data_IF_874817915766
#
_entry.id   IF_874817915766
#
_cell.length_a   1.000
_cell.length_b   1.000
_cell.length_c   1.000
_cell.angle_alpha   90.00
_cell.angle_beta   90.00
_cell.angle_gamma   90.00
#
_symmetry.space_group_name_H-M   'P 1'
#
loop_
_entity.id
_entity.type
_entity.pdbx_description
1 polymer ?
#
# COMPACT_ATOMS: atom_id res chain seq x y z
N UNK A 1 -3.36 49.22 1.98
CA UNK A 1 -3.32 48.85 1.06
C UNK A 1 -1.65 48.57 0.65
N UNK A 2 -1.32 47.45 0.68
CA UNK A 2 -0.17 46.97 -0.33
C UNK A 2 -0.20 45.08 -0.35
N UNK A 3 -0.55 45.08 -1.32
CA UNK A 3 -0.75 43.50 -2.19
C UNK A 3 0.86 43.03 -2.41
N UNK A 4 1.10 42.37 -1.37
CA UNK A 4 2.35 41.33 -1.57
C UNK A 4 1.89 40.30 -3.08
N UNK A 5 2.07 40.22 -4.05
CA UNK A 5 2.16 39.31 -4.79
C UNK A 5 2.49 37.86 -4.51
N UNK A 6 1.53 36.58 -4.19
CA UNK A 6 1.60 35.58 -4.23
C UNK A 6 2.37 34.81 -5.53
N UNK A 7 3.94 35.11 -5.30
CA UNK A 7 4.36 34.22 -6.52
C UNK A 7 4.48 32.68 -6.45
N UNK A 8 3.96 32.17 -7.88
CA UNK A 8 3.98 31.09 -7.94
C UNK A 8 5.04 29.99 -7.52
N UNK A 9 4.43 29.03 -6.53
CA UNK A 9 5.00 27.82 -5.94
C UNK A 9 5.39 26.70 -6.50
N UNK A 10 6.67 27.12 -7.81
CA UNK A 10 7.14 25.74 -8.88
C UNK A 10 7.75 24.62 -8.05
N UNK A 11 7.24 23.77 -7.86
CA UNK A 11 8.23 22.58 -7.21
C UNK A 11 9.85 22.52 -7.43
N UNK A 12 11.09 23.21 -7.32
CA UNK A 12 12.28 22.61 -7.73
C UNK A 12 12.91 21.47 -7.27
N UNK A 13 13.03 20.88 -8.04
CA UNK A 13 14.06 19.35 -8.04
C UNK A 13 15.05 19.65 -7.97
N UNK A 14 15.79 19.04 -6.82
CA UNK A 14 17.19 19.33 -6.28
C UNK A 14 17.76 17.88 -7.12
N UNK A 15 18.76 17.74 -8.23
CA UNK A 15 19.66 17.30 -8.64
C UNK A 15 20.23 16.94 -7.65
N UNK A 16 20.91 15.28 -7.20
CA UNK A 16 21.84 14.69 -6.43
C UNK A 16 22.53 14.38 -7.97
N UNK A 17 23.31 15.08 -7.31
CA UNK A 17 24.46 14.44 -8.39
C UNK A 17 25.14 12.70 -8.97
N UNK A 18 25.06 12.41 -10.46
CA UNK A 18 25.88 11.63 -11.26
C UNK A 18 26.03 10.08 -10.11
N UNK A 19 24.73 9.39 -11.02
CA UNK A 19 25.15 8.17 -11.89
C UNK A 19 23.87 7.23 -11.49
N UNK A 20 22.28 7.42 -12.16
CA UNK A 20 21.50 6.99 -12.48
C UNK A 20 20.55 7.78 -13.17
N UNK A 21 20.39 7.11 -14.41
CA UNK A 21 19.72 7.83 -15.00
C UNK A 21 18.27 7.95 -15.19
N UNK A 22 17.84 6.96 -14.35
CA UNK A 22 16.22 6.56 -14.48
C UNK A 22 15.49 6.31 -12.97
N UNK A 23 15.64 7.20 -12.22
CA UNK A 23 15.23 7.20 -10.99
C UNK A 23 14.62 9.03 -11.36
N UNK A 24 13.48 9.21 -10.38
CA UNK A 24 12.82 11.35 -10.30
C UNK A 24 13.83 11.83 -9.43
N UNK A 25 13.77 12.59 -9.48
CA UNK A 25 14.78 13.21 -8.41
C UNK A 25 13.85 13.26 -7.02
N UNK A 26 14.21 13.37 -5.79
CA UNK A 26 13.35 13.56 -4.77
C UNK A 26 12.97 15.66 -4.45
N UNK A 27 11.48 15.43 -5.01
CA UNK A 27 10.52 16.61 -5.00
C UNK A 27 10.67 16.89 -3.49
N UNK A 28 11.27 18.08 -3.43
CA UNK A 28 10.76 18.30 -2.19
C UNK A 28 9.53 19.59 -2.66
N UNK A 29 8.48 19.44 -2.34
CA UNK A 29 7.10 20.24 -2.47
C UNK A 29 6.94 20.67 -0.47
N UNK A 30 6.78 21.92 -0.63
CA UNK A 30 6.73 22.82 0.60
C UNK A 30 6.75 22.06 1.99
N UNK A 31 8.40 21.69 1.94
CA UNK A 31 8.52 20.50 3.19
C UNK A 31 8.57 19.22 3.06
N UNK A 32 7.83 18.65 2.17
CA UNK A 32 7.79 16.99 1.93
C UNK A 32 8.85 16.21 1.47
N UNK A 33 9.33 15.28 2.54
CA UNK A 33 10.21 14.18 1.81
C UNK A 33 9.07 13.14 1.32
N UNK A 34 8.45 13.48 0.40
CA UNK A 34 7.39 12.13 -0.73
C UNK A 34 8.69 11.16 -0.88
N UNK A 35 7.82 9.84 -1.05
CA UNK A 35 9.01 8.87 -1.17
C UNK A 35 9.45 8.89 -2.75
N UNK A 36 10.53 8.86 -2.82
CA UNK A 36 11.17 9.38 -4.33
C UNK A 36 10.58 8.16 -5.63
N UNK A 37 9.84 7.22 -5.42
CA UNK A 37 9.37 6.68 -6.29
C UNK A 37 8.00 7.08 -7.06
N UNK A 38 7.41 7.46 -6.44
CA UNK A 38 5.45 8.26 -6.60
C UNK A 38 6.16 9.34 -7.75
N UNK A 39 5.15 8.89 -8.24
CA UNK A 39 4.71 10.27 -9.38
C UNK A 39 4.79 11.74 -8.49
N UNK A 40 5.02 12.59 -9.37
CA UNK A 40 4.94 14.21 -8.91
C UNK A 40 4.18 14.43 -8.53
N UNK A 41 3.85 15.31 -7.09
CA UNK A 41 2.44 15.99 -6.62
C UNK A 41 2.94 17.79 -6.93
N UNK A 42 1.90 18.03 -8.01
CA UNK A 42 1.41 19.25 -8.61
C UNK A 42 0.38 19.91 -8.56
N UNK A 43 0.28 21.28 -7.89
CA UNK A 43 -1.02 21.65 -7.72
C UNK A 43 -1.57 21.90 -8.97
N UNK A 44 -3.00 21.80 -8.99
CA UNK A 44 -4.08 22.62 -10.27
C UNK A 44 -5.28 22.31 -9.03
N UNK A 45 -6.09 23.72 -10.01
CA UNK A 45 -7.35 24.22 -9.45
C UNK A 45 -7.61 23.79 -7.96
N UNK A 46 -6.46 24.45 -7.24
CA UNK A 46 -6.55 24.57 -5.35
C UNK A 46 -6.21 23.07 -5.26
N UNK A 47 -5.94 21.90 -5.57
CA UNK A 47 -5.99 20.74 -5.12
C UNK A 47 -4.17 20.07 -5.43
N UNK A 48 -4.02 19.13 -5.06
CA UNK A 48 -2.47 18.44 -5.33
C UNK A 48 -3.36 17.16 -5.92
N UNK A 49 -2.57 16.72 -7.25
CA UNK A 49 -2.46 15.89 -8.40
C UNK A 49 -1.20 15.11 -8.70
N UNK A 50 -1.42 13.96 -8.64
CA UNK A 50 -0.30 13.19 -9.42
C UNK A 50 0.25 13.50 -10.84
N UNK A 51 0.84 13.84 -11.43
CA UNK A 51 1.46 14.12 -12.41
C UNK A 51 1.45 13.26 -13.55
N UNK A 52 1.15 13.40 -14.78
CA UNK A 52 0.92 12.60 -15.79
C UNK A 52 0.18 11.57 -15.24
N UNK A 53 -0.86 11.04 -14.60
CA UNK A 53 -2.26 10.12 -14.26
C UNK A 53 -3.31 10.43 -14.74
N UNK A 54 -3.64 9.38 -15.46
CA UNK A 54 -5.10 9.25 -16.15
C UNK A 54 -6.42 10.02 -15.24
N UNK A 55 -6.65 11.18 -15.01
CA UNK A 55 -7.65 11.10 -14.05
C UNK A 55 -8.65 10.27 -13.82
N UNK A 56 -8.84 9.75 -13.09
CA UNK A 56 -9.97 8.80 -12.94
C UNK A 56 -11.09 9.53 -12.05
N UNK A 57 -12.31 9.64 -12.37
CA UNK A 57 -13.40 10.36 -12.14
C UNK A 57 -13.77 11.02 -10.78
N UNK A 58 -13.02 11.79 -10.17
CA UNK A 58 -13.06 12.70 -8.94
C UNK A 58 -11.86 13.68 -9.04
N UNK A 59 -12.52 14.72 -8.42
CA UNK A 59 -11.57 15.84 -7.58
C UNK A 59 -12.09 16.19 -6.70
N UNK A 60 -11.44 17.75 -5.52
CA UNK A 60 -11.51 17.58 -4.54
C UNK A 60 -13.30 19.05 -4.48
N UNK A 61 -13.52 19.18 -5.57
CA UNK A 61 -14.79 19.69 -6.03
C UNK A 61 -15.93 18.74 -5.85
N UNK A 62 -15.75 17.86 -6.49
CA UNK A 62 -17.00 16.59 -7.10
C UNK A 62 -16.65 15.46 -5.72
N UNK A 63 -15.44 15.45 -4.94
CA UNK A 63 -15.43 14.07 -3.78
C UNK A 63 -15.31 14.94 -2.56
N UNK A 64 -16.59 15.36 -2.31
CA UNK A 64 -17.03 16.12 -1.15
C UNK A 64 -17.90 14.92 -0.47
N UNK A 65 -17.65 14.80 1.00
CA UNK A 65 -19.03 13.50 1.57
C UNK A 65 -20.25 13.71 1.54
N UNK A 66 -20.35 15.64 1.38
CA UNK A 66 -21.94 15.90 0.77
C UNK A 66 -22.27 16.37 -0.49
N UNK A 67 -21.39 16.04 -1.67
CA UNK A 67 -21.65 15.51 -3.08
C UNK A 67 -21.60 14.50 -3.68
N UNK A 68 -20.77 13.98 -2.59
CA UNK A 68 -21.21 12.01 -2.70
C UNK A 68 -23.30 12.00 -2.32
N UNK A 69 -23.70 12.51 -1.81
CA UNK A 69 -25.05 12.37 -1.49
C UNK A 69 -25.78 13.39 -2.70
N UNK A 70 -25.28 14.16 -3.56
CA UNK A 70 -25.79 14.87 -5.24
C UNK A 70 -25.98 13.97 -6.25
N UNK A 71 -25.11 13.18 -5.92
CA UNK A 71 -25.04 12.11 -7.53
C UNK A 71 -26.44 11.55 -8.05
N UNK A 72 -26.94 12.23 -9.43
CA UNK A 72 -28.30 11.47 -9.06
C UNK A 72 -28.47 10.19 -9.50
N UNK A 73 -27.33 9.35 -9.55
CA UNK A 73 -27.73 7.85 -9.70
C UNK A 73 -27.20 7.11 -8.25
N UNK A 74 -26.99 7.72 -7.57
CA UNK A 74 -27.26 6.43 -6.11
C UNK A 74 -27.74 7.32 -5.41
N UNK A 75 -29.02 7.25 -4.69
CA UNK A 75 -28.88 7.37 -2.67
C UNK A 75 -27.47 6.22 -2.05
N UNK A 76 -26.57 7.24 -2.51
CA UNK A 76 -25.52 6.98 -1.60
C UNK A 76 -26.11 6.69 0.11
N UNK A 77 -25.98 5.76 0.72
CA UNK A 77 -26.43 5.44 1.93
C UNK A 77 -25.03 6.00 2.43
N UNK A 78 -24.32 6.41 2.59
CA UNK A 78 -23.12 6.61 3.66
C UNK A 78 -23.30 5.98 5.03
N UNK A 79 -24.44 5.02 5.48
CA UNK A 79 -25.04 4.25 6.27
C UNK A 79 -24.25 3.03 7.22
N UNK A 80 -23.21 2.97 6.11
CA UNK A 80 -22.18 1.34 6.43
C UNK A 80 -21.45 1.86 6.79
N UNK A 81 -20.61 2.31 7.87
CA UNK A 81 -19.03 2.36 8.42
C UNK A 81 -18.92 1.05 8.20
N UNK A 82 -17.93 -0.14 7.11
CA UNK A 82 -17.56 -0.74 7.07
C UNK A 82 -15.77 -1.20 7.85
N UNK A 83 -14.82 0.08 8.38
CA UNK A 83 -13.90 -0.71 9.04
C UNK A 83 -13.62 0.97 9.86
N UNK A 84 -12.79 1.30 11.13
CA UNK A 84 -12.59 1.96 11.45
C UNK A 84 -10.66 1.43 11.69
N UNK A 85 -10.09 2.20 10.87
CA UNK A 85 -8.53 2.08 11.04
C UNK A 85 -7.78 2.57 12.42
N UNK A 86 -6.60 2.78 12.18
CA UNK A 86 -5.49 4.00 13.56
C UNK A 86 -5.99 5.75 12.87
N UNK A 87 -6.08 5.69 11.16
CA UNK A 87 -5.72 6.95 10.91
C UNK A 87 -6.95 7.29 9.81
N UNK A 88 -7.58 6.09 9.25
CA UNK A 88 -8.37 5.79 8.16
C UNK A 88 -10.00 5.21 8.51
N UNK A 89 -10.95 5.94 8.34
CA UNK A 89 -12.37 5.27 8.34
C UNK A 89 -12.68 4.89 6.46
N UNK A 90 -13.68 3.94 6.74
CA UNK A 90 -13.70 3.21 5.67
C UNK A 90 -15.08 2.98 5.46
N UNK A 91 -16.02 3.57 4.42
CA UNK A 91 -17.23 3.46 4.20
C UNK A 91 -17.74 2.76 2.48
N UNK A 92 -18.48 2.29 2.99
CA UNK A 92 -19.03 1.62 1.51
C UNK A 92 -20.02 2.54 0.79
N UNK A 93 -19.99 2.57 -0.47
CA UNK A 93 -20.94 3.75 -1.35
C UNK A 93 -22.01 2.47 -1.81
N UNK A 94 -21.27 1.65 -2.53
CA UNK A 94 -22.12 0.82 -2.44
C UNK A 94 -21.44 -1.15 -2.63
N UNK A 95 -21.84 -1.59 -3.10
CA UNK A 95 -21.18 -3.18 -3.45
C UNK A 95 -19.94 -3.01 -3.81
N UNK A 96 -19.75 -2.38 -4.77
CA UNK A 96 -18.26 -2.74 -5.51
C UNK A 96 -17.38 -1.48 -4.98
N UNK A 97 -17.75 -0.51 -4.43
CA UNK A 97 -16.74 0.61 -4.23
C UNK A 97 -16.88 1.54 -2.67
N UNK A 98 -15.76 1.97 -2.19
CA UNK A 98 -15.43 2.27 -1.13
C UNK A 98 -15.00 3.76 -0.85
N UNK A 99 -14.76 4.35 0.37
CA UNK A 99 -14.14 5.51 0.16
C UNK A 99 -13.72 4.96 1.60
N UNK A 100 -11.97 5.75 1.21
CA UNK A 100 -11.20 6.26 2.91
C UNK A 100 -11.08 7.49 2.56
N UNK A 101 -11.60 8.05 4.28
CA UNK A 101 -11.00 9.23 4.53
C UNK A 101 -10.36 9.39 5.86
N UNK A 102 -9.96 10.36 6.53
CA UNK A 102 -8.87 10.47 7.86
C UNK A 102 -10.38 9.73 9.08
N UNK A 103 -9.68 9.49 9.75
CA UNK A 103 -10.17 9.16 11.20
C UNK A 103 -10.08 10.00 11.99
N UNK A 104 -10.24 11.40 12.65
CA UNK A 104 -9.98 12.13 13.46
C UNK A 104 -10.01 11.86 14.73
N UNK A 105 -10.97 10.71 14.97
CA UNK A 105 -10.88 10.07 16.35
C UNK A 105 -9.92 8.44 16.82
N UNK A 106 -9.14 8.44 15.58
CA UNK A 106 -8.09 7.06 15.19
C UNK A 106 -7.27 7.11 16.38
N UNK A 107 -6.53 5.61 16.45
CA UNK A 107 -5.37 6.52 17.97
C UNK A 107 -4.19 6.89 17.29
N UNK A 108 -3.78 6.74 16.06
CA UNK A 108 -2.69 7.37 15.46
C UNK A 108 -3.22 9.20 15.59
N UNK A 109 -4.19 9.28 15.31
CA UNK A 109 -4.93 11.02 15.24
C UNK A 109 -5.19 11.14 16.63
N UNK A 110 -5.74 10.67 17.92
CA UNK A 110 -5.77 10.81 19.37
C UNK A 110 -4.28 11.17 19.65
N UNK A 111 -2.77 10.24 19.67
CA UNK A 111 -1.39 10.79 19.47
C UNK A 111 -0.64 11.60 19.43
N UNK A 112 -1.38 12.24 18.08
CA UNK A 112 -0.71 13.48 17.27
C UNK A 112 -1.45 14.09 17.79
N UNK A 113 -2.28 14.76 18.05
CA UNK A 113 -3.61 15.90 18.71
C UNK A 113 -3.45 15.35 20.54
N UNK A 114 -2.49 14.62 20.94
CA UNK A 114 -2.21 14.34 22.94
C UNK A 114 -0.98 15.60 22.60
N UNK A 115 -0.07 15.36 21.61
CA UNK A 115 1.17 16.44 22.06
C UNK A 115 1.07 17.47 21.81
N UNK A 116 -0.27 18.26 21.05
CA UNK A 116 -0.45 19.54 20.84
C UNK A 116 -0.42 20.55 22.23
N UNK A 117 -0.46 20.53 22.58
CA UNK A 117 -0.90 21.14 24.07
C UNK A 117 0.83 21.48 24.26
N UNK A 118 1.83 21.27 23.40
CA UNK A 118 2.92 21.62 24.15
C UNK A 118 3.65 22.64 22.94
N UNK A 119 3.69 22.28 21.71
CA UNK A 119 4.33 22.71 20.82
C UNK A 119 3.46 23.13 19.20
N UNK A 120 3.50 23.83 18.84
CA UNK A 120 3.44 24.41 16.96
C UNK A 120 3.69 23.46 16.17
N UNK A 121 5.02 23.50 16.49
CA UNK A 121 6.26 22.75 14.98
C UNK A 121 5.45 21.35 15.03
N UNK A 122 5.42 21.18 16.08
CA UNK A 122 5.52 19.40 16.50
C UNK A 122 3.86 19.01 15.90
N UNK A 123 2.75 20.19 15.89
CA UNK A 123 1.37 19.52 15.46
C UNK A 123 1.49 19.75 14.34
N UNK A 124 1.96 20.49 13.38
CA UNK A 124 2.29 20.33 11.99
C UNK A 124 2.63 19.67 11.33
N UNK A 125 3.65 19.00 12.09
CA UNK A 125 4.79 17.77 11.61
C UNK A 125 4.27 16.61 11.72
N UNK A 126 3.37 16.54 12.82
CA UNK A 126 2.27 15.13 13.09
C UNK A 126 0.97 15.38 11.71
N UNK A 127 0.47 16.26 11.52
CA UNK A 127 -0.27 16.38 10.62
C UNK A 127 -0.04 15.84 9.40
N UNK A 128 1.24 16.08 9.06
CA UNK A 128 2.18 16.24 7.66
C UNK A 128 2.38 14.43 7.77
N UNK A 129 2.84 14.17 8.81
CA UNK A 129 3.00 12.36 9.08
C UNK A 129 2.16 11.39 8.33
N UNK A 130 0.61 12.02 9.22
CA UNK A 130 -0.42 11.26 8.68
C UNK A 130 -1.27 11.92 7.92
N UNK A 131 -1.13 12.83 6.88
CA UNK A 131 -1.45 12.75 5.82
C UNK A 131 -0.47 12.09 4.86
N UNK A 132 0.51 11.87 4.86
CA UNK A 132 1.57 11.71 4.09
C UNK A 132 1.66 9.98 3.49
N UNK A 133 1.27 9.14 4.89
CA UNK A 133 0.52 7.88 4.63
C UNK A 133 -0.42 7.90 3.69
N UNK A 134 -1.60 8.49 3.56
CA UNK A 134 -2.90 8.66 2.64
C UNK A 134 -2.26 9.10 1.38
N UNK A 135 -1.27 10.11 0.92
CA UNK A 135 -0.98 10.73 0.18
C UNK A 135 -0.26 9.78 -0.84
N UNK A 136 0.41 8.75 -0.13
CA UNK A 136 1.62 7.69 -0.80
C UNK A 136 0.70 6.93 -1.09
N UNK A 137 -0.33 5.94 -0.36
CA UNK A 137 -1.17 5.19 -0.55
C UNK A 137 -1.83 5.41 -1.87
N UNK A 138 -2.55 6.37 -2.02
CA UNK A 138 -2.76 7.45 -3.57
C UNK A 138 -1.73 7.58 -4.76
N UNK A 139 -0.46 7.47 -4.09
CA UNK A 139 0.71 7.76 -5.53
C UNK A 139 0.39 6.21 -5.83
N UNK A 140 0.62 5.34 -4.83
CA UNK A 140 1.32 3.95 -5.15
C UNK A 140 0.25 3.27 -5.66
N UNK A 141 -1.63 3.63 -6.25
CA UNK A 141 -2.46 2.98 -6.14
C UNK A 141 -2.51 3.31 -7.98
N UNK A 142 -2.30 4.30 -7.58
CA UNK A 142 -1.76 5.69 -9.52
C UNK A 142 -0.93 4.32 -9.59
N UNK A 143 0.32 4.06 -8.97
CA UNK A 143 1.12 2.99 -9.96
C UNK A 143 1.08 1.78 -10.56
N UNK A 144 0.35 1.22 -9.65
CA UNK A 144 0.07 0.13 -9.30
C UNK A 144 -1.32 -0.66 -10.30
N UNK A 145 -2.16 0.59 -10.74
CA UNK A 145 -3.89 0.31 -11.27
C UNK A 145 -3.68 -0.53 -12.04
N UNK A 146 -2.82 -1.16 -13.05
CA UNK A 146 -2.98 -2.14 -13.97
C UNK A 146 -2.81 -3.44 -13.24
N UNK A 147 -2.35 -3.35 -11.90
CA UNK A 147 -1.43 -4.55 -11.49
C UNK A 147 -3.39 -5.26 -10.85
N UNK A 148 -3.61 -6.79 -11.39
CA UNK A 148 -4.91 -7.08 -10.98
C UNK A 148 -4.70 -7.23 -9.53
N UNK A 149 -3.94 -7.31 -8.92
CA UNK A 149 -4.04 -7.87 -6.79
C UNK A 149 -4.13 -6.57 -6.61
N UNK A 150 -4.43 -5.33 -7.03
CA UNK A 150 -4.52 -3.92 -6.60
C UNK A 150 -5.90 -3.56 -7.03
N UNK A 151 -6.64 -2.87 -5.50
CA UNK A 151 -7.58 -1.75 -5.32
C UNK A 151 -7.45 -1.11 -6.50
N UNK A 152 -8.93 -0.91 -7.80
CA UNK A 152 -8.88 -0.12 -8.70
C UNK A 152 -9.03 1.23 -7.98
N UNK A 153 -8.32 2.50 -8.26
CA UNK A 153 -8.30 3.74 -7.35
C UNK A 153 -9.23 4.54 -8.73
N UNK A 154 -10.55 4.90 -7.91
CA UNK A 154 -11.92 5.63 -8.94
C UNK A 154 -11.89 6.99 -8.84
N UNK A 155 -10.66 7.53 -8.15
CA UNK A 155 -10.52 9.11 -7.38
C UNK A 155 -10.69 9.49 -6.10
N UNK A 156 -9.38 10.41 -6.16
CA UNK A 156 -9.23 11.09 -4.98
C UNK A 156 -9.32 12.58 -4.59
N UNK A 157 -8.83 13.23 -3.27
CA UNK A 157 -9.03 14.81 -3.16
C UNK A 157 -7.73 14.72 -2.18
N UNK A 158 -6.78 15.30 -2.64
CA UNK A 158 -5.81 16.01 -1.74
C UNK A 158 -5.99 17.55 -2.12
N UNK A 159 -7.00 18.06 -0.79
CA UNK A 159 -7.06 20.25 -0.54
C UNK A 159 -5.02 20.36 -0.52
N UNK A 160 -5.23 21.31 -1.42
CA UNK A 160 -4.00 22.53 -1.12
C UNK A 160 -3.84 22.59 0.62
N UNK A 161 -5.12 22.71 0.99
CA UNK A 161 -4.82 23.38 2.60
C UNK A 161 -5.26 22.12 3.58
N UNK A 162 -4.37 21.04 3.22
CA UNK A 162 -4.92 19.36 3.83
C UNK A 162 -4.40 19.44 4.99
N UNK A 163 -3.32 20.30 5.95
CA UNK A 163 -2.91 20.61 6.65
C UNK A 163 -3.88 20.75 7.64
N UNK A 164 -4.86 21.72 7.23
CA UNK A 164 -6.48 22.27 7.66
C UNK A 164 -7.58 21.17 8.00
N UNK A 165 -7.41 20.84 6.72
CA UNK A 165 -8.78 20.33 5.89
C UNK A 165 -8.30 18.57 5.90
N UNK A 166 -7.60 17.79 6.76
CA UNK A 166 -7.53 16.40 6.96
C UNK A 166 -8.72 15.82 6.57
N UNK A 167 -9.80 16.38 6.78
CA UNK A 167 -10.92 15.27 6.91
C UNK A 167 -11.32 15.15 5.24
N UNK A 168 -11.01 16.08 4.22
CA UNK A 168 -11.01 16.18 2.83
C UNK A 168 -10.29 15.56 2.12
N UNK A 169 -9.05 14.98 2.85
CA UNK A 169 -8.24 13.72 2.56
C UNK A 169 -8.82 12.57 2.11
N UNK A 170 -9.14 11.67 0.85
CA UNK A 170 -10.39 11.13 0.48
C UNK A 170 -9.91 10.40 -0.76
N UNK A 171 -10.07 8.98 -0.30
CA UNK A 171 -10.02 8.14 -1.76
C UNK A 171 -10.89 7.17 -2.31
N UNK A 172 -10.95 7.06 -3.26
CA UNK A 172 -12.16 6.20 -3.71
C UNK A 172 -11.82 4.74 -4.61
N UNK A 173 -12.08 3.88 -4.11
CA UNK A 173 -11.39 2.30 -4.61
C UNK A 173 -12.50 1.69 -5.11
N UNK A 174 -12.03 0.29 -5.68
CA UNK A 174 -13.20 -0.51 -6.15
C UNK A 174 -13.05 -1.78 -4.60
N UNK A 175 -14.02 -2.51 -3.93
CA UNK A 175 -14.43 -2.49 -2.94
C UNK A 175 -14.54 -4.38 -2.83
N UNK A 176 -13.07 -5.08 -1.69
CA UNK A 176 -13.07 -5.89 -2.18
C UNK A 176 -14.02 -6.86 -0.69
N UNK A 177 -14.39 -8.25 -0.15
CA UNK A 177 -14.98 -8.57 0.95
C UNK A 177 -14.70 -8.01 1.97
N UNK A 178 -14.86 -8.71 3.10
CA UNK A 178 -14.12 -8.51 4.40
C UNK A 178 -12.80 -9.27 4.07
N UNK A 179 -11.85 -8.42 5.16
CA UNK A 179 -9.88 -9.34 5.29
C UNK A 179 -10.46 -10.61 5.99
N UNK A 180 -9.64 -11.15 4.83
CA UNK A 180 -8.90 -12.85 5.16
C UNK A 180 -8.91 -13.12 6.65
N UNK A 181 -9.46 -14.12 7.11
CA UNK A 181 -8.92 -14.67 8.37
C UNK A 181 -8.97 -15.84 8.65
N UNK A 182 -8.68 -16.62 9.63
CA UNK A 182 -8.77 -17.51 10.19
C UNK A 182 -9.86 -18.64 9.29
N UNK A 183 -10.96 -18.24 10.04
CA UNK A 183 -12.13 -18.81 9.55
C UNK A 183 -12.73 -19.12 8.35
N UNK A 184 -11.97 -18.15 7.54
CA UNK A 184 -12.70 -17.79 5.78
C UNK A 184 -11.71 -18.99 5.58
N UNK A 185 -10.17 -19.04 5.57
CA UNK A 185 -9.29 -20.00 5.43
C UNK A 185 -9.33 -21.24 5.25
N UNK A 186 -10.08 -21.35 6.50
CA UNK A 186 -10.46 -23.33 6.84
C UNK A 186 -11.60 -23.67 6.24
N UNK A 187 -12.60 -22.41 6.17
CA UNK A 187 -13.90 -23.31 5.04
C UNK A 187 -13.80 -22.74 3.66
N UNK A 188 -12.16 -22.26 2.74
CA UNK A 188 -12.13 -22.95 1.90
C UNK A 188 -11.64 -24.43 1.42
N UNK A 189 -11.69 -24.32 0.08
CA UNK A 189 -11.33 -25.81 -0.60
C UNK A 189 -9.40 -25.56 -0.34
N UNK A 190 -9.51 -26.44 0.04
CA UNK A 190 -7.62 -26.94 -0.28
C UNK A 190 -7.04 -26.21 -1.17
N UNK A 191 -7.57 -27.02 -2.67
CA UNK A 191 -7.16 -25.97 -4.19
C UNK A 191 -7.02 -24.76 -4.30
N UNK A 192 -8.38 -23.77 -3.62
CA UNK A 192 -8.32 -22.46 -3.14
C UNK A 192 -7.21 -21.86 -2.59
N UNK A 193 -7.00 -22.49 -1.44
CA UNK A 193 -6.13 -22.05 -0.66
C UNK A 193 -4.57 -22.39 -1.14
N UNK A 194 -4.23 -23.10 -1.73
CA UNK A 194 -3.08 -23.15 -2.28
C UNK A 194 -3.19 -22.03 -3.69
N UNK A 195 -4.16 -21.84 -4.22
CA UNK A 195 -4.16 -20.84 -5.33
C UNK A 195 -4.40 -19.56 -4.63
N UNK A 196 -4.55 -19.46 -3.62
CA UNK A 196 -4.20 -17.90 -2.86
C UNK A 196 -3.08 -17.55 -2.55
N UNK A 197 -2.47 -18.51 -2.33
CA UNK A 197 -1.26 -17.64 -1.81
C UNK A 197 -0.29 -17.90 -2.93
N UNK A 198 -0.38 -19.10 -4.36
CA UNK A 198 0.25 -18.90 -5.68
C UNK A 198 -0.26 -16.93 -5.69
N UNK A 199 -1.32 -16.54 -5.70
CA UNK A 199 -1.57 -15.20 -6.25
C UNK A 199 -0.99 -14.44 -5.87
N UNK A 200 -0.55 -14.63 -3.91
CA UNK A 200 0.12 -13.56 -3.75
C UNK A 200 1.46 -13.73 -3.55
N UNK A 201 2.21 -14.27 -3.69
CA UNK A 201 3.03 -14.68 -4.09
C UNK A 201 3.68 -14.35 -5.36
N UNK A 202 3.10 -14.34 -6.49
CA UNK A 202 2.96 -13.38 -8.02
C UNK A 202 2.85 -12.44 -7.53
N UNK A 203 1.85 -11.45 -6.77
CA UNK A 203 1.77 -10.31 -6.48
C UNK A 203 3.04 -9.64 -6.01
N UNK A 204 3.32 -10.39 -4.81
CA UNK A 204 4.70 -10.00 -4.24
C UNK A 204 5.46 -9.61 -5.00
N UNK A 205 6.08 -10.65 -5.99
CA UNK A 205 7.20 -10.49 -6.77
C UNK A 205 7.02 -9.89 -8.48
N UNK A 206 5.34 -9.40 -8.94
CA UNK A 206 5.58 -8.34 -9.36
C UNK A 206 5.49 -6.75 -9.11
N UNK A 207 5.49 -6.89 -7.74
CA UNK A 207 5.93 -5.39 -7.37
C UNK A 207 7.13 -5.20 -7.17
N UNK A 208 8.13 -5.90 -7.19
CA UNK A 208 9.29 -5.57 -7.13
C UNK A 208 9.86 -4.33 -7.93
N UNK A 209 10.40 -3.70 -7.25
CA UNK A 209 11.29 -3.16 -6.28
C UNK A 209 10.67 -2.85 -5.03
N UNK A 210 9.55 -2.56 -5.04
CA UNK A 210 8.33 -2.52 -4.10
C UNK A 210 8.37 -3.58 -2.66
N UNK A 211 8.17 -2.78 -1.32
CA UNK A 211 8.54 -3.45 0.08
C UNK A 211 7.11 -3.62 0.17
N UNK A 212 6.88 -4.56 0.86
CA UNK A 212 4.92 -4.00 1.80
C UNK A 212 5.47 -3.83 3.28
N UNK A 213 5.72 -2.53 4.02
CA UNK A 213 6.30 -2.92 5.47
C UNK A 213 4.75 -3.82 6.51
N UNK A 214 3.90 -3.26 6.45
CA UNK A 214 2.57 -3.92 6.75
C UNK A 214 2.03 -5.08 6.40
N UNK A 215 2.94 -5.95 5.73
CA UNK A 215 2.47 -7.17 4.97
C UNK A 215 1.74 -8.06 6.22
N UNK A 216 0.70 -8.81 6.47
CA UNK A 216 -0.42 -9.32 7.10
C UNK A 216 -1.69 -9.72 6.43
N UNK A 217 -2.06 -10.61 6.81
CA UNK A 217 -3.22 -11.15 6.10
C UNK A 217 -4.13 -10.58 6.36
N UNK A 218 -4.35 -9.35 7.25
CA UNK A 218 -5.56 -8.57 7.84
C UNK A 218 -5.71 -7.53 6.62
N UNK A 219 -4.29 -7.71 5.56
CA UNK A 219 -3.90 -6.61 4.47
C UNK A 219 -4.68 -7.07 2.94
N UNK A 220 -4.96 -8.38 3.12
CA UNK A 220 -5.55 -8.80 2.17
C UNK A 220 -7.33 -8.95 2.22
N UNK A 221 -7.77 -9.07 1.14
CA UNK A 221 -9.65 -9.06 1.10
C UNK A 221 -9.73 -9.85 -0.31
N UNK A 222 -10.69 -9.94 -0.49
CA UNK A 222 -11.00 -11.18 -2.21
C UNK A 222 -11.58 -10.08 -2.72
N UNK A 223 -11.57 -9.92 -4.35
CA UNK A 223 -12.28 -9.75 -4.81
C UNK A 223 -13.27 -9.95 -5.26
N UNK A 224 -14.67 -9.29 -5.40
CA UNK A 224 -16.44 -9.76 -5.71
C UNK A 224 -16.29 -11.01 -6.78
N UNK A 225 -15.63 -10.37 -7.66
CA UNK A 225 -15.96 -10.99 -9.08
C UNK A 225 -15.57 -12.28 -9.51
N UNK A 226 -14.09 -12.45 -9.51
CA UNK A 226 -13.11 -13.72 -9.55
C UNK A 226 -12.70 -14.14 -7.86
N UNK A 227 -12.66 -13.58 -6.65
CA UNK A 227 -12.51 -14.27 -5.54
C UNK A 227 -10.35 -13.83 -5.25
N UNK A 228 -10.04 -13.16 -6.36
CA UNK A 228 -8.34 -12.70 -6.18
C UNK A 228 -8.38 -11.96 -5.31
N UNK A 229 -6.69 -12.40 -4.78
CA UNK A 229 -6.23 -11.90 -3.41
C UNK A 229 -6.31 -9.94 -3.56
N UNK A 230 -6.85 -8.87 -3.08
CA UNK A 230 -6.66 -7.68 -3.45
C UNK A 230 -5.48 -7.01 -2.07
N UNK A 231 -4.84 -6.71 -1.90
CA UNK A 231 -4.19 -5.70 -0.92
C UNK A 231 -4.47 -4.24 -0.92
N UNK A 232 -4.82 -4.30 0.52
CA UNK A 232 -5.68 -3.20 0.36
C UNK A 232 -5.48 -1.64 1.32
N UNK A 233 -3.72 -2.13 1.69
CA UNK A 233 -2.95 -0.53 2.76
C UNK A 233 -1.69 -0.29 1.94
N UNK A 234 -1.73 0.61 1.51
CA UNK A 234 -0.62 0.80 0.58
C UNK A 234 0.30 2.06 1.29
N UNK A 235 0.17 2.58 3.01
CA UNK A 235 0.41 3.75 3.35
C UNK A 235 1.69 3.37 3.56
N UNK A 236 2.30 2.18 3.84
CA UNK A 236 3.72 2.13 4.31
C UNK A 236 4.13 1.18 3.56
N UNK A 237 4.56 1.57 2.09
CA UNK A 237 5.26 0.99 1.48
C UNK A 237 6.45 1.63 0.52
N UNK A 238 7.75 1.05 0.69
CA UNK A 238 8.92 1.72 0.18
C UNK A 238 9.68 1.01 -0.64
N UNK A 239 10.56 1.67 -1.30
CA UNK A 239 11.72 1.21 -2.19
C UNK A 239 12.57 0.10 -1.80
N UNK A 240 12.70 -1.31 -1.77
CA UNK A 240 14.10 -1.88 -1.42
C UNK A 240 15.29 -1.06 -1.52
N UNK A 241 15.63 -0.67 -0.75
CA UNK A 241 16.57 0.42 -0.44
C UNK A 241 17.79 0.03 -1.24
N UNK A 242 18.53 0.96 -2.23
CA UNK A 242 19.62 0.45 -3.01
C UNK A 242 20.75 0.14 -2.15
N UNK A 243 21.88 -0.88 -2.49
CA UNK A 243 22.54 -0.72 -1.29
C UNK A 243 23.45 0.28 -1.28
N UNK A 244 23.21 1.18 -1.22
CA UNK A 244 24.46 2.87 -1.47
C UNK A 244 24.64 3.43 -0.20
N UNK A 245 23.85 2.75 1.13
CA UNK A 245 24.65 3.71 2.39
C UNK A 245 25.56 3.02 3.05
N UNK A 246 26.19 1.82 2.91
CA UNK A 246 27.18 1.28 3.52
C UNK A 246 28.78 2.00 3.45
N UNK A 247 29.02 3.04 1.76
CA UNK A 247 30.17 3.77 1.56
C UNK A 247 30.74 4.71 2.34
N UNK A 248 29.41 5.31 3.30
CA UNK A 248 29.48 6.82 4.24
C UNK A 248 30.42 6.34 5.03
N UNK A 249 30.81 5.25 5.81
CA UNK A 249 31.50 4.84 6.90
C UNK A 249 32.71 4.59 6.95
N UNK A 250 33.41 4.54 5.64
CA UNK A 250 34.90 4.10 5.76
C UNK A 250 35.20 2.45 6.54
N UNK A 251 34.18 1.48 5.93
CA UNK A 251 35.10 0.33 6.55
C UNK A 251 34.79 -0.73 5.30
N UNK A 252 36.09 -0.70 4.75
CA UNK A 252 36.33 -1.55 3.45
C UNK A 252 35.89 -2.68 3.58
N UNK A 253 34.65 -3.14 3.33
CA UNK A 253 34.03 -4.54 3.26
C UNK A 253 33.37 -4.15 1.56
N UNK A 254 33.55 -4.78 0.96
CA UNK A 254 33.34 -4.54 -0.38
C UNK A 254 32.62 -5.63 -0.73
N UNK A 255 31.05 -5.56 0.16
CA UNK A 255 29.99 -6.58 -0.68
C UNK A 255 29.16 -6.12 -2.21
N UNK A 256 30.21 -6.57 -3.00
CA UNK A 256 29.32 -6.08 -4.39
C UNK A 256 27.43 -6.43 -4.23
N UNK A 257 27.41 -4.83 -4.24
CA UNK A 257 26.04 -5.19 -4.54
C UNK A 257 25.24 -4.91 -5.72
N UNK A 258 26.12 -6.30 -6.55
CA UNK A 258 25.08 -6.81 -7.78
C UNK A 258 23.84 -6.36 -7.58
N UNK A 259 22.87 -5.20 -8.02
CA UNK A 259 21.65 -4.83 -8.73
C UNK A 259 21.06 -6.39 -9.09
N UNK A 260 21.22 -7.83 -7.84
CA UNK A 260 20.70 -8.49 -8.45
C UNK A 260 19.10 -8.92 -8.18
N UNK A 261 18.47 -8.78 -9.27
CA UNK A 261 17.23 -10.02 -9.90
C UNK A 261 17.01 -11.16 -9.11
N UNK A 262 17.68 -11.21 -7.51
CA UNK A 262 18.28 -12.18 -7.06
C UNK A 262 17.23 -12.28 -6.13
N UNK A 263 16.32 -13.39 -6.38
CA UNK A 263 15.36 -14.24 -5.10
C UNK A 263 15.80 -14.68 -3.56
N UNK A 264 17.11 -14.26 -3.66
CA UNK A 264 17.68 -14.31 -1.91
C UNK A 264 17.70 -12.92 -1.12
N UNK A 265 16.97 -12.49 -1.20
CA UNK A 265 17.55 -11.20 -0.72
C UNK A 265 16.42 -11.15 0.41
N UNK A 266 17.21 -10.30 1.67
CA UNK A 266 16.32 -10.47 3.11
C UNK A 266 15.16 -10.50 3.45
N UNK A 267 14.33 -9.20 2.20
CA UNK A 267 13.21 -9.08 2.11
C UNK A 267 12.19 -10.41 1.20
N UNK A 268 12.82 -11.17 0.57
CA UNK A 268 12.17 -11.79 0.13
C UNK A 268 12.54 -13.15 1.14
N UNK A 269 13.53 -13.35 1.81
CA UNK A 269 12.95 -14.74 3.29
C UNK A 269 11.38 -13.70 3.72
N UNK A 270 12.44 -12.54 4.18
CA UNK A 270 10.82 -11.66 5.24
C UNK A 270 9.65 -12.33 5.08
N UNK A 271 9.33 -11.62 3.75
CA UNK A 271 8.36 -12.22 2.77
C UNK A 271 7.48 -13.33 2.85
N UNK A 272 8.26 -14.27 2.58
CA UNK A 272 8.15 -15.51 1.95
C UNK A 272 7.68 -16.60 3.21
N UNK A 273 7.95 -15.82 4.51
CA UNK A 273 8.01 -16.38 5.76
C UNK A 273 6.88 -16.22 6.24
N UNK A 274 6.59 -14.53 6.03
CA UNK A 274 5.13 -14.02 6.57
C UNK A 274 4.08 -14.37 5.51
N UNK A 275 4.04 -14.97 4.08
CA UNK A 275 3.33 -15.68 3.82
C UNK A 275 2.95 -17.20 4.03
N UNK A 276 4.08 -17.73 4.46
CA UNK A 276 3.55 -19.35 5.22
C UNK A 276 3.23 -18.99 6.68
N UNK A 277 3.46 -18.21 7.48
CA UNK A 277 2.81 -18.22 8.83
C UNK A 277 1.39 -17.81 8.63
N UNK A 278 0.89 -16.81 7.88
CA UNK A 278 0.17 -16.33 8.26
C UNK A 278 -1.34 -16.92 6.99
N UNK A 279 -0.92 -17.55 5.96
CA UNK A 279 -1.73 -18.34 5.15
C UNK A 279 -1.39 -20.03 4.58
N UNK A 280 -0.09 -20.65 5.49
CA UNK A 280 0.41 -21.72 4.82
C UNK A 280 0.58 -22.99 6.27
N UNK A 281 1.03 -22.33 6.80
CA UNK A 281 1.86 -23.29 8.48
C UNK A 281 0.40 -24.66 8.65
N UNK A 282 -0.58 -23.53 9.28
CA UNK A 282 -1.19 -24.55 9.83
C UNK A 282 -2.85 -24.82 8.45
N UNK A 283 -2.95 -24.21 7.46
CA UNK A 283 -4.05 -24.25 6.57
C UNK A 283 -3.84 -25.45 5.71
N UNK A 284 -2.75 -25.57 5.05
CA UNK A 284 -2.50 -26.31 3.66
C UNK A 284 -2.52 -28.06 4.28
N UNK A 285 -2.13 -28.61 5.57
CA UNK A 285 -2.82 -29.65 5.95
C UNK A 285 -4.13 -30.23 6.42
N UNK A 286 -5.20 -29.20 6.61
CA UNK A 286 -6.60 -29.62 6.22
C UNK A 286 -6.71 -29.68 4.86
N UNK A 287 -7.72 -31.26 4.95
CA UNK A 287 -8.69 -30.91 3.77
C UNK A 287 -7.60 -31.41 2.28
N UNK A 288 -5.93 -31.53 2.92
CA UNK A 288 -5.16 -32.24 1.50
C UNK A 288 -5.67 -33.32 1.12
N UNK A 289 -4.77 -33.53 -0.43
CA UNK A 289 -5.18 -34.49 -0.54
C UNK A 289 -3.24 -35.43 -0.84
N UNK A 290 -3.43 -36.66 -0.51
CA UNK A 290 -2.24 -37.73 -0.02
C UNK A 290 -1.21 -37.11 -0.36
N UNK A 291 -1.09 -37.22 -1.77
CA UNK A 291 -0.02 -36.69 -2.96
C UNK A 291 0.48 -35.53 -2.68
N UNK A 292 -0.21 -34.69 -1.35
CA UNK A 292 0.79 -33.60 -1.45
C UNK A 292 1.39 -33.67 -0.19
N UNK A 293 1.47 -34.78 0.56
CA UNK A 293 2.18 -35.05 1.94
C UNK A 293 3.46 -34.58 1.71
N UNK A 294 4.41 -35.05 0.79
CA UNK A 294 5.74 -34.80 0.16
C UNK A 294 5.95 -33.22 0.56
N UNK A 295 5.82 -32.78 -0.22
CA UNK A 295 5.80 -30.92 -0.61
C UNK A 295 5.49 -30.49 0.37
N UNK A 296 4.90 -30.37 1.33
CA UNK A 296 3.79 -30.39 2.29
C UNK A 296 4.77 -30.38 3.59
N UNK A 297 5.79 -31.58 3.30
CA UNK A 297 7.08 -31.74 4.74
C UNK A 297 7.85 -30.98 4.11
N UNK A 298 8.27 -30.89 2.25
CA UNK A 298 9.44 -29.95 2.06
C UNK A 298 9.25 -29.11 2.15
N UNK A 299 7.98 -28.48 1.97
CA UNK A 299 7.96 -26.83 2.58
C UNK A 299 8.16 -26.27 3.70
N UNK A 300 7.36 -27.45 5.05
CA UNK A 300 8.28 -27.25 6.24
C UNK A 300 9.71 -27.13 6.80
N UNK A 301 10.34 -28.35 6.39
CA UNK A 301 11.80 -28.39 6.21
C UNK A 301 12.38 -27.15 6.29
N UNK A 302 12.02 -26.36 4.92
CA UNK A 302 13.22 -25.31 4.02
C UNK A 302 12.61 -24.34 5.31
N UNK A 303 11.29 -24.17 5.64
CA UNK A 303 11.12 -22.98 6.85
C UNK A 303 11.42 -23.16 7.69
N UNK A 304 11.71 -24.59 8.28
CA UNK A 304 12.53 -24.75 9.83
C UNK A 304 13.73 -24.35 9.78
N UNK A 305 14.74 -24.71 8.87
CA UNK A 305 15.87 -24.57 8.30
C UNK A 305 16.11 -23.12 7.96
N UNK A 306 15.37 -22.40 8.15
CA UNK A 306 15.48 -20.67 7.71
C UNK A 306 15.55 -20.44 6.09
N UNK A 307 15.60 -21.18 5.33
CA UNK A 307 15.97 -21.47 3.95
C UNK A 307 15.15 -20.64 2.84
N UNK A 308 13.64 -20.67 3.85
CA UNK A 308 12.29 -20.12 2.64
C UNK A 308 12.70 -18.53 2.19
N UNK A 309 12.81 -18.81 1.13
CA UNK A 309 12.80 -17.49 0.02
C UNK A 309 11.25 -17.18 -1.15
N UNK A 310 11.29 -16.70 -1.81
CA UNK A 310 9.87 -16.57 -2.71
C UNK A 310 10.28 -17.04 -3.57
N UNK A 311 10.62 -17.71 -4.03
CA UNK A 311 11.07 -18.43 -5.49
C UNK A 311 10.85 -20.07 -5.11
N UNK A 312 11.38 -20.12 -4.09
CA UNK A 312 11.30 -21.88 -3.32
C UNK A 312 10.28 -22.09 -2.75
N UNK A 313 9.41 -20.84 -2.35
CA UNK A 313 8.03 -20.99 -1.79
C UNK A 313 7.04 -21.10 -2.97
N UNK A 314 7.68 -20.90 -4.17
CA UNK A 314 6.39 -20.83 -5.21
C UNK A 314 7.15 -22.09 -5.56
N UNK A 315 7.96 -22.27 -5.93
CA UNK A 315 8.26 -24.08 -6.80
C UNK A 315 7.63 -25.29 -5.87
N UNK A 316 7.29 -25.03 -4.50
CA UNK A 316 6.75 -25.85 -4.10
C UNK A 316 4.59 -26.08 -4.25
N UNK A 317 4.92 -24.44 -3.94
CA UNK A 317 2.59 -24.38 -4.52
C UNK A 317 2.85 -24.39 -5.94
N UNK A 318 3.49 -24.11 -6.73
CA UNK A 318 3.01 -24.78 -8.05
C UNK A 318 3.12 -26.21 -8.31
N UNK A 319 4.02 -27.23 -7.71
CA UNK A 319 3.90 -28.61 -7.40
C UNK A 319 2.44 -29.01 -6.57
N UNK A 320 2.29 -28.30 -5.60
CA UNK A 320 1.10 -28.33 -5.33
C UNK A 320 -0.35 -28.33 -5.45
N UNK A 321 -0.08 -27.44 -6.54
CA UNK A 321 -1.30 -27.22 -7.81
C UNK A 321 -1.65 -28.31 -8.60
N UNK A 322 -0.21 -28.95 -8.82
CA UNK A 322 -0.02 -29.88 -10.41
C UNK A 322 -0.96 -31.29 -9.50
N UNK A 323 -1.34 -31.38 -8.40
CA UNK A 323 -2.03 -32.53 -7.80
C UNK A 323 -2.89 -32.86 -7.80
#
# INVERSE_FOLDING_TARGET
>A
MNVASLEEATCKGHAFGVVMANLPAVDVCDGWILKPFLPRLILQDNEYRYENTPDILANCSTATLREFQKFPLARVELNKNIGNGWTKSVYAIDNDTVIKTFELKGSSARECFKSVDEEPIQTTRCIENLAQGFISEIGVLLMLKDDPNVPLLFGYCIPKEYQTDLHKLILMESRGSTPIDTIQLLQMSWKRRVQLVADILEFVKRIWPLQLRDFRRQQFVLSRDDFRPLYVDFDDVDLAKPCMELNTKGLAGSESCDLFLGDDTEYSRRIARRIYDDFSKDFFWYGRKLESALQLEELKDIYNKNELNLDKFQEIVDKLLSV
#
